data_IF_290802677970
#
_entry.id   IF_290802677970
#
_cell.length_a   1.000
_cell.length_b   1.000
_cell.length_c   1.000
_cell.angle_alpha   90.00
_cell.angle_beta   90.00
_cell.angle_gamma   90.00
#
_symmetry.space_group_name_H-M   'P 1'
#
loop_
_entity.id
_entity.type
_entity.pdbx_description
1 polymer ?
#
# COMPACT_ATOMS: atom_id res chain seq x y z
N UNK A 1 1.02 -28.32 57.09
CA UNK A 1 2.34 -28.56 57.04
C UNK A 1 3.01 -28.26 55.86
N UNK A 2 3.95 -26.97 56.91
CA UNK A 2 5.13 -26.23 56.35
C UNK A 2 4.71 -25.90 55.31
N UNK A 3 4.79 -24.29 54.98
CA UNK A 3 5.53 -23.20 55.29
C UNK A 3 7.41 -23.21 54.48
N UNK A 4 7.66 -22.04 53.40
CA UNK A 4 8.34 -21.07 53.52
C UNK A 4 8.01 -20.74 52.08
N UNK A 5 8.24 -18.93 51.88
CA UNK A 5 9.34 -18.34 52.49
C UNK A 5 10.49 -17.58 51.71
N UNK A 6 10.17 -16.40 50.72
CA UNK A 6 10.94 -16.25 49.72
C UNK A 6 11.32 -14.88 49.72
N UNK A 7 12.45 -14.21 50.43
CA UNK A 7 12.30 -12.86 50.24
C UNK A 7 12.29 -11.85 49.53
N UNK A 8 11.83 -10.64 49.61
CA UNK A 8 11.48 -9.58 48.87
C UNK A 8 13.54 -8.79 49.08
N UNK A 9 14.10 -8.16 47.73
CA UNK A 9 15.25 -7.67 47.97
C UNK A 9 14.64 -5.78 47.66
N UNK A 10 14.95 -5.49 48.76
CA UNK A 10 14.63 -3.92 48.63
C UNK A 10 15.83 -3.46 48.31
N UNK A 11 16.06 -2.65 47.17
CA UNK A 11 17.40 -1.75 46.82
C UNK A 11 17.19 -0.42 47.06
N UNK A 12 17.55 -0.06 48.24
CA UNK A 12 17.91 1.89 48.02
C UNK A 12 18.85 2.48 47.20
N UNK A 13 18.56 3.01 46.49
CA UNK A 13 19.55 4.10 46.27
C UNK A 13 19.46 5.63 46.85
N UNK A 14 20.11 6.04 47.42
CA UNK A 14 20.15 7.49 48.26
C UNK A 14 21.79 7.74 46.60
N UNK A 15 21.71 8.51 46.50
CA UNK A 15 22.86 9.32 45.99
C UNK A 15 22.79 10.65 45.21
N UNK A 16 23.59 11.52 46.21
CA UNK A 16 23.64 12.87 46.00
C UNK A 16 23.23 13.63 44.31
N UNK A 17 22.51 14.68 44.72
CA UNK A 17 22.38 15.88 43.11
C UNK A 17 23.72 16.28 43.24
N UNK A 18 24.22 16.61 41.97
CA UNK A 18 24.84 17.33 41.65
C UNK A 18 24.72 18.86 41.05
N UNK A 19 24.21 19.53 41.05
CA UNK A 19 24.10 20.56 40.09
C UNK A 19 25.13 21.06 39.17
N UNK A 20 24.57 21.09 37.86
CA UNK A 20 25.28 21.23 36.38
C UNK A 20 25.09 22.34 35.92
N UNK A 21 25.63 23.66 35.96
CA UNK A 21 25.51 24.63 35.18
C UNK A 21 24.73 24.42 33.72
N UNK A 22 23.88 25.72 33.77
CA UNK A 22 23.42 26.01 32.49
C UNK A 22 24.27 26.33 31.21
N UNK A 23 24.10 25.15 30.28
CA UNK A 23 24.59 25.94 28.98
C UNK A 23 23.14 26.00 28.35
N UNK A 24 22.91 27.13 27.13
CA UNK A 24 21.95 26.89 26.12
C UNK A 24 21.74 25.84 25.10
N UNK A 25 20.26 25.06 24.96
CA UNK A 25 20.14 24.36 24.01
C UNK A 25 20.74 24.98 22.98
N UNK A 26 21.69 23.51 22.22
CA UNK A 26 21.80 23.33 21.08
C UNK A 26 20.58 23.47 19.83
N UNK A 27 20.24 23.91 19.33
CA UNK A 27 19.16 23.78 17.93
C UNK A 27 19.28 23.12 17.51
N UNK A 28 19.55 21.61 17.81
CA UNK A 28 19.54 20.26 16.67
C UNK A 28 18.27 20.78 15.50
N UNK A 29 18.53 21.17 14.10
CA UNK A 29 17.89 21.50 13.09
C UNK A 29 17.36 19.71 13.23
N UNK A 30 16.38 19.18 13.50
CA UNK A 30 15.62 18.13 12.17
C UNK A 30 15.98 18.57 10.27
N UNK A 31 17.41 18.09 10.23
CA UNK A 31 17.46 17.65 8.96
C UNK A 31 16.74 16.74 8.53
N UNK A 32 15.26 17.25 7.78
CA UNK A 32 14.82 16.62 7.47
C UNK A 32 15.14 15.99 5.72
N UNK A 33 16.07 14.61 6.04
CA UNK A 33 16.93 13.92 5.12
C UNK A 33 15.72 13.29 4.22
N UNK A 34 14.81 13.85 3.61
CA UNK A 34 14.39 13.19 2.11
C UNK A 34 15.70 12.65 1.43
N UNK A 35 16.05 11.03 1.47
CA UNK A 35 16.90 10.96 0.76
C UNK A 35 16.65 11.31 -0.70
N UNK A 36 17.75 12.19 -0.90
CA UNK A 36 17.95 12.32 -2.86
C UNK A 36 17.85 11.08 -3.13
N UNK A 37 17.51 11.02 -4.49
CA UNK A 37 17.78 9.11 -5.07
C UNK A 37 19.10 9.70 -5.73
N UNK A 38 19.88 9.03 -5.31
CA UNK A 38 21.00 8.82 -5.85
C UNK A 38 21.19 8.77 -7.65
N UNK A 39 21.90 9.83 -8.01
CA UNK A 39 21.47 10.04 -9.57
C UNK A 39 21.79 8.55 -10.74
N UNK A 40 21.95 7.32 -9.76
CA UNK A 40 22.19 6.42 -10.80
C UNK A 40 21.02 4.61 -10.27
N UNK A 41 20.18 5.36 -9.46
CA UNK A 41 19.31 4.29 -9.47
C UNK A 41 18.27 3.73 -10.56
N UNK A 42 18.21 2.92 -10.79
CA UNK A 42 17.32 1.85 -11.97
C UNK A 42 16.15 1.28 -11.32
N UNK A 43 14.81 1.51 -12.00
CA UNK A 43 13.94 1.14 -11.07
C UNK A 43 13.59 0.40 -12.09
N UNK A 44 12.83 -1.25 -11.87
CA UNK A 44 12.30 -2.31 -12.44
C UNK A 44 10.99 -2.45 -12.05
N UNK A 45 9.98 -2.24 -12.70
CA UNK A 45 8.63 -2.96 -12.36
C UNK A 45 8.40 -4.19 -12.97
N UNK A 46 7.92 -4.78 -11.90
CA UNK A 46 7.60 -6.52 -12.12
C UNK A 46 6.32 -6.65 -11.91
N UNK A 47 5.31 -7.37 -12.87
CA UNK A 47 4.32 -8.34 -12.67
C UNK A 47 4.55 -9.45 -12.81
N UNK A 48 3.73 -10.03 -11.88
CA UNK A 48 3.97 -11.52 -12.13
C UNK A 48 2.37 -12.07 -11.75
N UNK A 49 2.21 -13.56 -12.19
CA UNK A 49 1.06 -14.39 -12.53
C UNK A 49 1.24 -15.80 -12.27
N UNK A 50 0.58 -16.03 -11.65
CA UNK A 50 0.97 -17.70 -11.24
C UNK A 50 -0.97 -18.39 -10.39
N UNK A 51 -1.29 -19.10 -11.58
CA UNK A 51 -2.29 -20.35 -10.73
C UNK A 51 -1.56 -21.20 -9.28
N UNK A 52 -0.05 -21.38 -9.81
CA UNK A 52 0.83 -22.32 -8.79
C UNK A 52 0.13 -22.37 -7.20
N UNK A 53 0.45 -23.41 -6.34
CA UNK A 53 0.43 -23.46 -4.74
C UNK A 53 1.49 -22.71 -4.88
N UNK A 54 2.62 -22.87 -5.70
CA UNK A 54 3.96 -21.88 -4.68
C UNK A 54 4.03 -19.95 -4.88
N UNK A 55 3.76 -19.55 -4.17
CA UNK A 55 4.05 -18.03 -3.49
C UNK A 55 4.59 -17.31 -5.16
N UNK A 56 4.11 -16.60 -5.75
CA UNK A 56 4.95 -15.20 -6.35
C UNK A 56 5.58 -14.32 -5.84
N UNK A 57 5.27 -14.01 -4.74
CA UNK A 57 5.66 -13.61 -4.06
C UNK A 57 7.30 -13.75 -3.66
N UNK A 58 7.45 -14.67 -2.95
CA UNK A 58 8.47 -15.36 -2.90
C UNK A 58 9.59 -15.70 -3.94
N UNK A 59 8.81 -15.84 -5.12
CA UNK A 59 9.38 -16.69 -5.80
C UNK A 59 10.22 -15.37 -6.94
N UNK A 60 9.17 -14.12 -6.49
CA UNK A 60 9.59 -12.64 -6.68
C UNK A 60 10.87 -12.15 -6.39
N UNK A 61 10.45 -12.10 -4.84
CA UNK A 61 11.49 -11.41 -3.96
C UNK A 61 13.34 -11.68 -3.95
N UNK A 62 12.77 -13.45 -3.98
CA UNK A 62 14.41 -14.07 -4.11
C UNK A 62 15.08 -13.61 -5.27
N UNK A 63 14.73 -13.38 -6.19
CA UNK A 63 15.32 -13.39 -7.13
C UNK A 63 15.70 -11.78 -6.89
N UNK A 64 14.68 -10.74 -6.69
CA UNK A 64 15.16 -9.11 -6.55
C UNK A 64 16.54 -9.37 -5.42
N UNK A 65 16.72 -10.11 -4.56
CA UNK A 65 17.28 -10.44 -3.42
C UNK A 65 18.75 -10.81 -4.24
N UNK A 66 18.44 -12.15 -4.90
CA UNK A 66 19.67 -12.68 -5.39
C UNK A 66 20.58 -11.76 -6.18
N UNK A 67 19.34 -10.74 -7.30
CA UNK A 67 20.33 -9.92 -8.31
C UNK A 67 21.03 -8.69 -7.57
N UNK A 68 20.66 -8.42 -6.19
CA UNK A 68 21.50 -7.28 -5.37
C UNK A 68 20.54 -6.04 -5.94
N UNK A 69 19.37 -5.94 -6.25
CA UNK A 69 18.13 -4.86 -6.21
C UNK A 69 17.54 -4.97 -4.97
N UNK A 70 16.87 -4.16 -4.20
CA UNK A 70 15.95 -3.50 -3.35
C UNK A 70 14.83 -3.90 -3.71
N UNK A 71 13.53 -3.83 -2.48
CA UNK A 71 12.08 -3.65 -3.03
C UNK A 71 11.72 -2.89 -2.22
N UNK A 72 11.30 -1.52 -3.31
CA UNK A 72 10.44 -0.24 -2.61
C UNK A 72 9.19 -0.11 -2.73
N UNK A 73 8.43 -1.49 -3.11
CA UNK A 73 7.26 -0.80 -3.44
C UNK A 73 6.85 -2.49 -3.64
N UNK A 74 5.46 -3.22 -3.42
CA UNK A 74 4.80 -4.08 -3.91
C UNK A 74 3.76 -4.52 -3.35
N UNK A 75 2.72 -5.08 -4.02
CA UNK A 75 1.37 -5.70 -3.89
C UNK A 75 1.18 -6.34 -3.88
N UNK A 76 0.07 -7.42 -3.64
CA UNK A 76 -0.39 -8.97 -3.36
C UNK A 76 -1.58 -8.92 -3.66
N UNK A 77 -1.94 -9.85 -4.96
CA UNK A 77 -3.76 -9.75 -4.72
C UNK A 77 -3.80 -11.19 -5.35
N UNK A 78 -4.73 -11.69 -4.59
CA UNK A 78 -6.33 -13.02 -5.52
C UNK A 78 -7.07 -12.79 -5.96
N UNK A 79 -7.39 -12.80 -7.21
CA UNK A 79 -8.18 -12.49 -8.02
C UNK A 79 -8.86 -14.06 -9.18
N UNK A 80 -10.04 -14.46 -8.28
CA UNK A 80 -10.69 -15.79 -8.88
C UNK A 80 -9.38 -16.98 -8.54
N UNK A 81 -8.98 -17.82 -9.23
CA UNK A 81 -8.15 -18.62 -8.91
C UNK A 81 -6.20 -18.13 -9.05
N UNK A 82 -6.13 -17.14 -9.69
CA UNK A 82 -5.05 -16.09 -9.96
C UNK A 82 -3.92 -15.33 -8.99
N UNK A 83 -3.41 -16.26 -8.42
CA UNK A 83 -2.50 -14.91 -7.25
C UNK A 83 -1.81 -13.63 -8.28
N UNK A 84 -1.79 -12.82 -8.53
CA UNK A 84 -0.91 -11.60 -8.49
C UNK A 84 0.17 -10.83 -7.52
N UNK A 85 1.44 -10.79 -8.01
CA UNK A 85 1.98 -9.52 -7.33
C UNK A 85 2.71 -8.85 -8.11
N UNK A 86 2.68 -7.27 -7.81
CA UNK A 86 3.10 -6.30 -8.49
C UNK A 86 4.32 -5.77 -7.57
N UNK A 87 5.41 -5.45 -8.06
CA UNK A 87 6.53 -5.02 -7.16
C UNK A 87 7.40 -4.14 -7.82
N UNK A 88 8.19 -3.18 -7.38
CA UNK A 88 9.09 -2.32 -7.48
C UNK A 88 10.31 -2.54 -7.19
N UNK A 89 11.60 -2.96 -7.92
CA UNK A 89 12.72 -2.73 -7.53
C UNK A 89 13.70 -1.74 -8.09
N UNK A 90 14.38 -1.62 -7.65
CA UNK A 90 15.37 -0.65 -7.50
C UNK A 90 16.93 -1.36 -7.37
N UNK A 91 17.96 -0.90 -8.39
CA UNK A 91 19.65 -1.38 -8.12
C UNK A 91 20.18 -0.71 -9.04
N UNK A 92 21.13 -0.85 -8.92
CA UNK A 92 22.53 -0.49 -10.16
C UNK A 92 21.89 -0.76 -11.62
N UNK A 93 22.73 -0.20 -12.51
CA UNK A 93 22.14 -0.58 -13.95
C UNK A 93 22.50 -2.69 -14.10
N UNK A 94 23.85 -2.87 -13.72
CA UNK A 94 24.13 -4.04 -13.81
C UNK A 94 23.43 -5.10 -12.68
N UNK A 95 22.72 -4.59 -12.01
CA UNK A 95 21.60 -5.32 -10.42
C UNK A 95 20.24 -5.75 -11.44
N UNK A 96 20.04 -4.80 -12.14
CA UNK A 96 18.63 -4.58 -12.96
C UNK A 96 18.86 -5.67 -14.02
N UNK A 97 20.00 -5.73 -14.72
CA UNK A 97 20.10 -6.35 -15.84
C UNK A 97 20.18 -7.68 -15.25
N UNK A 98 20.87 -8.28 -14.38
CA UNK A 98 20.76 -9.45 -13.90
C UNK A 98 19.57 -9.77 -13.13
N UNK A 99 18.90 -8.82 -12.85
CA UNK A 99 17.72 -9.50 -12.47
C UNK A 99 16.15 -9.84 -13.88
N UNK A 100 16.41 -8.99 -14.48
CA UNK A 100 15.95 -9.49 -16.41
C UNK A 100 16.04 -10.55 -16.42
N UNK A 101 17.44 -10.88 -16.36
CA UNK A 101 18.01 -12.23 -16.85
C UNK A 101 17.30 -13.49 -15.81
N UNK A 102 17.44 -13.19 -14.66
CA UNK A 102 16.67 -14.10 -13.85
C UNK A 102 14.64 -14.16 -13.22
N UNK A 103 14.68 -12.88 -14.28
CA UNK A 103 12.98 -13.17 -14.18
C UNK A 103 12.34 -14.37 -15.39
N UNK A 104 13.05 -13.93 -16.75
CA UNK A 104 13.11 -14.40 -17.81
C UNK A 104 13.42 -16.36 -17.35
N UNK A 105 14.14 -16.78 -16.38
CA UNK A 105 14.65 -18.04 -16.33
C UNK A 105 13.21 -18.36 -15.13
N UNK A 106 12.85 -17.39 -14.59
CA UNK A 106 11.89 -17.49 -14.03
C UNK A 106 10.47 -18.00 -14.32
N UNK A 107 10.53 -17.40 -15.94
CA UNK A 107 8.86 -17.43 -16.29
C UNK A 107 9.34 -19.03 -17.54
N UNK A 108 10.36 -18.87 -17.97
CA UNK A 108 10.43 -20.62 -18.94
C UNK A 108 10.67 -21.16 -17.96
N UNK A 109 10.93 -21.26 -16.65
CA UNK A 109 11.61 -23.01 -15.58
C UNK A 109 10.26 -23.24 -15.06
N UNK A 110 9.47 -22.00 -14.15
CA UNK A 110 8.67 -22.31 -13.13
C UNK A 110 7.22 -21.68 -13.53
N UNK A 111 6.95 -21.55 -14.71
CA UNK A 111 5.84 -21.56 -14.97
C UNK A 111 5.01 -20.41 -15.04
N UNK A 112 5.85 -19.26 -13.94
CA UNK A 112 4.78 -17.98 -14.11
C UNK A 112 4.79 -17.05 -15.25
N UNK A 113 3.89 -16.78 -15.51
CA UNK A 113 3.73 -15.26 -16.42
C UNK A 113 3.96 -14.24 -15.93
N UNK A 114 5.51 -13.52 -16.46
CA UNK A 114 6.17 -12.23 -15.88
C UNK A 114 5.93 -11.27 -16.95
N UNK A 115 6.11 -10.00 -16.78
CA UNK A 115 5.65 -8.57 -16.95
C UNK A 115 6.87 -7.96 -16.52
N UNK A 116 7.65 -7.19 -16.92
CA UNK A 116 8.36 -6.37 -16.43
C UNK A 116 8.90 -5.45 -17.44
N UNK A 117 9.14 -4.07 -17.13
CA UNK A 117 9.97 -2.93 -17.57
C UNK A 117 10.33 -1.98 -16.75
N UNK A 118 11.76 -1.36 -17.15
CA UNK A 118 12.02 -0.38 -16.82
C UNK A 118 11.94 1.35 -16.48
N UNK A 119 11.15 1.67 -15.66
CA UNK A 119 10.52 2.62 -14.91
C UNK A 119 11.36 3.72 -14.12
N UNK A 120 10.56 4.88 -13.76
CA UNK A 120 10.92 6.09 -12.92
C UNK A 120 10.73 5.89 -11.69
N UNK A 121 11.13 6.83 -10.50
CA UNK A 121 10.57 6.87 -9.34
C UNK A 121 9.27 7.74 -9.45
N UNK A 122 8.17 6.98 -8.88
CA UNK A 122 7.06 8.13 -8.63
C UNK A 122 7.42 9.20 -7.88
N UNK A 123 6.93 10.43 -8.75
CA UNK A 123 6.84 11.75 -8.44
C UNK A 123 5.82 11.96 -7.21
N UNK A 124 6.48 12.24 -5.94
CA UNK A 124 5.67 12.60 -5.09
C UNK A 124 4.83 13.56 -5.54
N UNK A 125 3.03 12.96 -4.97
CA UNK A 125 2.26 13.91 -5.84
C UNK A 125 1.62 14.44 -4.18
N UNK A 126 2.49 15.62 -3.85
CA UNK A 126 2.55 16.13 -2.13
C UNK A 126 1.26 16.71 -2.29
N UNK A 127 0.29 17.32 -3.30
CA UNK A 127 -0.77 18.05 -3.37
C UNK A 127 -1.94 16.71 -3.30
N UNK A 128 -1.97 15.93 -2.66
CA UNK A 128 -3.29 15.24 -2.55
C UNK A 128 -3.49 14.64 -0.92
N UNK A 129 -4.54 14.52 -1.07
CA UNK A 129 -5.70 13.95 0.51
C UNK A 129 -5.80 12.41 0.31
N UNK A 130 -5.08 11.49 0.93
CA UNK A 130 -5.46 10.55 0.67
C UNK A 130 -7.08 9.99 1.73
N UNK A 131 -8.10 9.73 0.72
CA UNK A 131 -9.74 9.12 1.45
C UNK A 131 -9.92 7.55 0.39
N UNK A 132 -10.69 7.51 1.84
CA UNK A 132 -11.35 5.82 1.55
C UNK A 132 -12.71 6.10 1.22
N UNK A 133 -13.08 5.13 0.11
CA UNK A 133 -14.69 5.20 -0.10
C UNK A 133 -14.73 3.94 -0.17
N UNK A 134 -16.08 3.41 0.42
CA UNK A 134 -16.34 1.91 0.41
C UNK A 134 -17.89 2.64 -0.10
N UNK A 135 -18.23 1.10 -0.83
CA UNK A 135 -19.33 1.33 -1.46
C UNK A 135 -20.08 -0.16 -1.15
N UNK A 136 -21.15 0.00 -0.89
CA UNK A 136 -22.34 -1.99 -1.19
C UNK A 136 -23.05 -1.43 -1.57
N UNK A 137 -23.74 -2.00 -2.45
CA UNK A 137 -25.02 -2.27 -2.97
C UNK A 137 -25.39 -3.50 -3.63
N UNK A 138 -26.68 -3.91 -3.56
CA UNK A 138 -26.95 -4.94 -4.76
C UNK A 138 -26.49 -5.53 -6.11
N UNK A 139 -25.49 -6.66 -6.33
CA UNK A 139 -24.86 -6.77 -7.39
C UNK A 139 -25.38 -6.69 -8.79
N UNK A 140 -24.70 -5.24 -9.69
CA UNK A 140 -25.25 -4.92 -11.24
C UNK A 140 -24.24 -4.56 -11.80
N UNK A 141 -24.29 -4.83 -13.00
CA UNK A 141 -23.54 -4.95 -14.11
C UNK A 141 -23.20 -3.31 -14.02
N UNK A 142 -22.01 -2.55 -14.56
CA UNK A 142 -21.48 -1.10 -14.24
C UNK A 142 -21.22 -0.47 -13.37
N UNK A 143 -21.53 -0.65 -12.04
CA UNK A 143 -20.98 -0.17 -10.97
C UNK A 143 -19.97 0.14 -11.05
N UNK A 144 -19.14 -0.73 -10.78
CA UNK A 144 -17.43 -0.26 -11.43
C UNK A 144 -17.21 1.12 -11.59
N UNK A 145 -17.47 0.46 -13.05
CA UNK A 145 -17.57 1.72 -14.46
C UNK A 145 -17.89 3.04 -13.68
N UNK A 146 -19.21 2.85 -13.41
CA UNK A 146 -19.59 4.43 -12.88
C UNK A 146 -18.99 5.05 -11.43
N UNK A 147 -18.80 4.16 -10.87
CA UNK A 147 -17.74 5.03 -9.74
C UNK A 147 -16.23 5.53 -9.91
N UNK A 148 -15.98 4.63 -11.28
CA UNK A 148 -14.32 5.47 -12.04
C UNK A 148 -14.79 6.47 -12.97
N UNK A 149 -15.81 6.30 -13.51
CA UNK A 149 -16.15 7.75 -14.31
C UNK A 149 -16.42 8.71 -13.28
N UNK A 150 -16.95 8.95 -12.18
CA UNK A 150 -17.35 9.83 -11.33
C UNK A 150 -15.94 10.68 -11.13
N UNK A 151 -14.94 9.38 -10.60
CA UNK A 151 -14.00 10.07 -9.93
C UNK A 151 -12.98 10.31 -11.47
N UNK A 152 -12.79 10.28 -11.99
CA UNK A 152 -12.60 10.62 -13.67
C UNK A 152 -12.93 12.22 -13.81
N UNK A 153 -13.91 11.74 -14.27
CA UNK A 153 -14.80 13.44 -14.33
C UNK A 153 -14.39 14.46 -12.93
N UNK A 154 -13.81 14.40 -11.80
CA UNK A 154 -13.65 15.14 -10.50
C UNK A 154 -12.42 15.36 -10.64
N UNK A 155 -11.97 14.76 -11.69
CA UNK A 155 -9.94 14.88 -11.90
C UNK A 155 -9.03 14.14 -10.67
N UNK A 156 -10.05 13.47 -9.73
CA UNK A 156 -9.49 12.68 -8.81
C UNK A 156 -9.10 10.87 -9.37
N UNK A 157 -7.69 11.15 -8.58
CA UNK A 157 -7.21 10.17 -8.35
C UNK A 157 -7.20 8.76 -7.74
N UNK A 158 -7.12 7.50 -8.33
CA UNK A 158 -7.89 6.38 -7.78
C UNK A 158 -6.55 5.64 -7.88
N UNK A 159 -5.91 5.67 -6.35
CA UNK A 159 -4.78 4.90 -5.95
C UNK A 159 -4.54 3.34 -5.93
N UNK A 160 -5.59 3.09 -5.16
CA UNK A 160 -5.84 1.82 -5.38
C UNK A 160 -7.65 1.13 -5.15
N UNK A 161 -7.93 0.56 -5.79
CA UNK A 161 -9.11 -0.42 -5.94
C UNK A 161 -8.70 -1.78 -5.43
N UNK A 162 -10.07 -2.04 -4.35
CA UNK A 162 -10.62 -3.83 -4.22
C UNK A 162 -11.97 -3.49 -4.04
N UNK A 163 -12.62 -4.69 -5.05
CA UNK A 163 -13.67 -4.93 -5.15
C UNK A 163 -13.86 -6.57 -5.14
N UNK A 164 -15.29 -7.18 -4.66
CA UNK A 164 -16.31 -8.40 -4.15
C UNK A 164 -17.44 -8.15 -4.53
N UNK A 165 -17.68 -9.66 -4.88
CA UNK A 165 -18.87 -10.39 -5.32
C UNK A 165 -18.97 -11.01 -3.89
N UNK A 166 -20.24 -10.76 -3.30
CA UNK A 166 -20.38 -11.64 -2.19
C UNK A 166 -22.06 -11.96 -1.99
N UNK A 167 -22.51 -13.44 -1.48
CA UNK A 167 -23.81 -13.59 -1.03
C UNK A 167 -24.15 -13.51 0.33
N UNK A 168 -25.11 -12.35 0.15
CA UNK A 168 -25.73 -11.72 1.43
C UNK A 168 -26.56 -13.07 2.45
N UNK A 169 -25.62 -13.62 3.79
CA UNK A 169 -26.08 -14.57 4.51
C UNK A 169 -27.86 -14.45 4.91
N UNK A 170 -27.86 -13.08 5.42
CA UNK A 170 -29.59 -13.14 5.63
C UNK A 170 -30.66 -13.42 4.77
N UNK A 171 -30.36 -12.24 2.78
CA UNK A 171 -31.20 -12.35 2.00
C UNK A 171 -31.08 -13.39 1.12
N UNK A 172 -29.77 -13.66 1.36
CA UNK A 172 -29.51 -14.68 -0.12
C UNK A 172 -29.36 -13.93 -1.42
N UNK A 173 -29.42 -12.59 -1.32
CA UNK A 173 -28.79 -11.52 -2.20
C UNK A 173 -27.60 -11.67 -2.57
N UNK A 174 -27.44 -11.44 -3.76
CA UNK A 174 -25.65 -10.99 -4.55
C UNK A 174 -25.88 -9.62 -3.95
N UNK A 175 -24.34 -9.70 -3.39
CA UNK A 175 -23.68 -8.21 -2.49
C UNK A 175 -22.93 -7.82 -3.71
N UNK A 176 -22.09 -6.68 -4.37
CA UNK A 176 -21.12 -5.87 -4.37
C UNK A 176 -20.90 -5.42 -3.40
N UNK A 177 -19.39 -5.19 -3.42
CA UNK A 177 -19.10 -4.32 -2.07
C UNK A 177 -17.42 -3.91 -2.95
N UNK A 178 -16.87 -2.37 -2.61
CA UNK A 178 -15.50 -1.85 -3.32
C UNK A 178 -14.87 -1.15 -2.13
N UNK A 179 -13.88 -1.00 -1.68
CA UNK A 179 -12.88 -0.28 -1.28
C UNK A 179 -12.06 0.71 -2.30
N UNK A 180 -12.17 2.01 -2.37
CA UNK A 180 -11.54 2.88 -3.36
C UNK A 180 -10.93 3.47 -2.32
N UNK A 181 -9.53 3.92 -2.49
CA UNK A 181 -8.24 4.87 -2.06
C UNK A 181 -8.01 5.76 -3.11
N UNK A 182 -8.81 6.61 -2.57
CA UNK A 182 -8.37 7.91 -4.05
C UNK A 182 -7.83 9.32 -3.11
N UNK A 183 -6.69 9.84 -4.21
CA UNK A 183 -6.06 11.12 -4.22
C UNK A 183 -6.67 12.14 -4.40
N UNK A 184 -7.52 13.35 -3.44
CA UNK A 184 -8.08 14.65 -3.88
C UNK A 184 -7.25 15.93 -3.80
N UNK A 185 -7.54 16.26 -4.89
CA UNK A 185 -6.45 17.63 -4.87
C UNK A 185 -6.69 18.28 -3.44
N UNK A 186 -5.61 18.98 -2.78
CA UNK A 186 -5.73 19.81 -1.63
C UNK A 186 -6.05 20.96 -1.82
N UNK A 187 -6.40 21.60 -2.80
CA UNK A 187 -7.51 22.66 -3.38
C UNK A 187 -8.68 22.22 -3.65
N UNK A 188 -9.36 21.36 -3.89
CA UNK A 188 -10.75 20.87 -4.00
C UNK A 188 -11.58 21.16 -2.75
N UNK A 189 -12.54 21.16 -3.30
CA UNK A 189 -13.73 21.55 -1.18
C UNK A 189 -14.24 20.45 -1.32
N UNK A 190 -13.69 19.27 -0.43
CA UNK A 190 -13.92 18.25 0.49
C UNK A 190 -15.63 18.46 0.14
N UNK A 191 -16.19 18.98 1.20
CA UNK A 191 -17.41 18.95 1.22
C UNK A 191 -18.35 18.87 0.15
N UNK A 192 -18.25 19.56 -0.96
CA UNK A 192 -18.97 19.70 -1.81
C UNK A 192 -18.64 18.19 -2.92
N UNK A 193 -17.11 17.80 -2.78
CA UNK A 193 -17.31 17.15 -3.28
C UNK A 193 -17.71 15.94 -2.74
N UNK A 194 -18.21 15.39 -1.17
CA UNK A 194 -18.80 14.45 -0.59
C UNK A 194 -20.26 14.22 -0.65
N UNK A 195 -20.48 15.62 -1.08
CA UNK A 195 -21.68 15.60 -1.17
C UNK A 195 -22.64 15.48 -2.58
N UNK A 196 -21.80 15.63 -3.94
CA UNK A 196 -21.78 15.80 -4.96
C UNK A 196 -21.43 14.29 -5.03
N UNK A 197 -20.49 12.94 -4.60
CA UNK A 197 -20.18 11.74 -4.49
C UNK A 197 -21.65 10.84 -3.95
N UNK A 198 -22.28 11.81 -2.88
CA UNK A 198 -23.64 10.93 -2.06
C UNK A 198 -24.95 10.93 -2.78
N UNK A 199 -24.85 12.06 -3.52
CA UNK A 199 -26.08 12.16 -4.06
C UNK A 199 -25.95 11.61 -5.49
N UNK A 200 -24.59 10.96 -6.19
CA UNK A 200 -24.14 10.42 -7.36
C UNK A 200 -24.68 8.71 -6.75
N UNK A 201 -23.72 8.41 -5.42
CA UNK A 201 -24.63 6.84 -5.17
C UNK A 201 -26.04 7.07 -4.61
N UNK A 202 -26.63 7.70 -4.42
CA UNK A 202 -28.34 7.52 -4.12
C UNK A 202 -29.17 7.80 -4.79
N UNK A 203 -28.48 8.16 -6.58
CA UNK A 203 -29.00 7.55 -7.55
C UNK A 203 -28.98 6.64 -8.38
N UNK A 204 -27.55 5.60 -7.75
CA UNK A 204 -27.47 4.73 -8.56
C UNK A 204 -28.05 3.39 -7.19
N UNK A 205 -28.43 3.36 -6.36
CA UNK A 205 -28.68 3.02 -5.29
C UNK A 205 -27.49 2.47 -4.31
N UNK A 206 -26.83 2.91 -4.36
CA UNK A 206 -25.16 2.72 -3.50
C UNK A 206 -25.19 2.98 -2.26
N UNK A 207 -25.20 2.57 -1.04
CA UNK A 207 -24.44 2.91 -0.03
C UNK A 207 -23.38 2.74 0.19
N UNK A 208 -22.66 4.24 0.75
CA UNK A 208 -21.87 3.99 0.60
C UNK A 208 -21.22 5.59 1.46
N UNK A 209 -19.88 5.46 1.83
CA UNK A 209 -19.08 6.18 2.58
C UNK A 209 -17.83 6.98 2.41
N UNK A 210 -17.47 8.38 2.87
CA UNK A 210 -16.26 8.82 2.03
C UNK A 210 -15.14 9.38 2.91
N UNK A 211 -14.70 8.86 3.43
CA UNK A 211 -13.58 8.83 5.09
C UNK A 211 -12.23 9.42 5.05
N UNK A 212 -11.46 10.46 5.55
CA UNK A 212 -9.47 10.21 5.30
C UNK A 212 -9.25 9.47 5.92
N UNK A 213 -8.04 9.09 5.16
CA UNK A 213 -7.72 7.87 5.55
C UNK A 213 -6.53 8.50 6.42
N UNK A 214 -6.79 7.23 8.21
CA UNK A 214 -5.92 7.77 9.16
C UNK A 214 -5.05 6.84 9.09
N UNK A 215 -3.72 7.52 9.67
CA UNK A 215 -2.54 6.88 9.62
C UNK A 215 -1.68 6.08 10.69
#
# INVERSE_FOLDING_TARGET
MLLAGGKRRQVCWLGPFRAASDAPPRNTELTDTAARPAANENHLLISAYTTHPQSPLLAVTRRISDSGCNMVDARLSTVGRDVSVTALAVGSWDAVAKLEAMLTRLEREEGFKLVWYRTGPRALQSNLLPYIVEVVAADKPGILFQLADFFDRQGITIESLHSSRYRAMQTGADMFSAQVTIGIPANMHIAALRDDFLEFCDHLNLDAIMDPMKF
#
